data_IF_425429721459
#
_entry.id   IF_425429721459
#
_cell.length_a   1.000
_cell.length_b   1.000
_cell.length_c   1.000
_cell.angle_alpha   90.00
_cell.angle_beta   90.00
_cell.angle_gamma   90.00
#
_symmetry.space_group_name_H-M   'P 1'
#
loop_
_entity.id
_entity.type
_entity.pdbx_description
1 polymer ?
#
# COMPACT_ATOMS: atom_id res chain seq x y z
N UNK A 1 -3.49 -10.92 38.63
CA UNK A 1 -3.92 -10.59 37.28
C UNK A 1 -3.92 -11.44 36.29
N UNK A 2 -4.70 -11.73 35.37
CA UNK A 2 -5.20 -12.38 34.84
C UNK A 2 -5.23 -11.75 33.35
N UNK A 3 -4.69 -12.09 32.45
CA UNK A 3 -4.70 -11.27 31.05
C UNK A 3 -5.30 -12.54 30.10
N UNK A 4 -6.41 -11.45 29.64
CA UNK A 4 -7.45 -12.14 28.99
C UNK A 4 -6.25 -12.41 27.87
N UNK A 5 -6.00 -13.27 26.65
CA UNK A 5 -5.31 -13.73 25.84
C UNK A 5 -6.49 -13.54 24.34
N UNK A 6 -6.28 -12.43 24.45
CA UNK A 6 -7.48 -12.40 22.79
C UNK A 6 -6.60 -13.51 21.30
N UNK A 7 -7.39 -14.21 21.05
CA UNK A 7 -6.98 -14.66 19.75
C UNK A 7 -7.45 -14.47 18.43
N UNK A 8 -6.49 -13.62 17.77
CA UNK A 8 -6.45 -12.70 17.03
C UNK A 8 -6.60 -14.14 15.94
N UNK A 9 -7.65 -13.84 15.21
CA UNK A 9 -7.59 -14.68 14.01
C UNK A 9 -6.86 -14.65 13.19
N UNK A 10 -6.09 -15.04 13.03
CA UNK A 10 -4.78 -14.99 11.96
C UNK A 10 -5.73 -15.05 10.54
N UNK A 11 -5.54 -14.68 9.68
CA UNK A 11 -6.18 -14.99 7.94
C UNK A 11 -6.09 -16.30 7.50
N UNK A 12 -6.60 -17.37 7.08
CA UNK A 12 -6.38 -18.22 6.91
C UNK A 12 -5.39 -18.44 5.55
N UNK A 13 -4.59 -19.24 5.30
CA UNK A 13 -4.19 -19.15 3.88
C UNK A 13 -4.86 -18.71 2.58
N UNK A 14 -5.97 -19.29 2.72
CA UNK A 14 -7.17 -19.19 1.53
C UNK A 14 -7.15 -17.37 1.18
N UNK A 15 -7.66 -16.50 2.44
CA UNK A 15 -8.03 -15.83 2.84
C UNK A 15 -6.66 -14.48 2.19
N UNK A 16 -5.50 -14.78 2.70
CA UNK A 16 -4.66 -14.55 2.30
C UNK A 16 -4.00 -14.30 0.93
N UNK A 17 -3.81 -15.59 0.51
CA UNK A 17 -4.20 -15.23 -1.19
C UNK A 17 -5.46 -14.64 -2.24
N UNK A 18 -6.48 -14.76 -0.99
CA UNK A 18 -7.99 -14.00 -1.84
C UNK A 18 -7.39 -12.47 -1.88
N UNK A 19 -6.90 -12.08 -0.56
CA UNK A 19 -6.42 -10.66 -0.57
C UNK A 19 -5.78 -10.03 -1.81
N UNK A 20 -4.64 -10.98 -2.15
CA UNK A 20 -3.69 -10.39 -3.13
C UNK A 20 -4.29 -10.80 -4.40
N UNK A 21 -5.67 -11.23 -4.49
CA UNK A 21 -5.87 -11.43 -5.94
C UNK A 21 -6.64 -10.14 -6.26
N UNK A 22 -7.29 -9.32 -5.24
CA UNK A 22 -7.98 -8.33 -5.46
C UNK A 22 -7.33 -7.15 -5.58
N UNK A 23 -5.82 -6.92 -5.28
CA UNK A 23 -4.64 -6.21 -5.07
C UNK A 23 -5.36 -5.07 -5.91
N UNK A 24 -5.67 -3.91 -6.17
CA UNK A 24 -6.59 -3.27 -6.37
C UNK A 24 -5.16 -2.53 -7.00
N UNK A 25 -5.56 -2.27 -8.81
CA UNK A 25 -4.19 -1.55 -9.15
C UNK A 25 -3.67 -0.54 -9.24
N UNK A 26 -2.14 -0.02 -9.11
CA UNK A 26 -1.85 0.94 -8.54
C UNK A 26 -2.62 2.34 -8.92
N UNK A 27 -2.60 3.29 -8.84
CA UNK A 27 -3.59 4.57 -9.43
C UNK A 27 -2.31 5.03 -10.71
N UNK A 28 -2.75 5.68 -11.51
CA UNK A 28 -1.72 6.45 -12.65
C UNK A 28 -0.61 7.44 -11.95
N UNK A 29 0.43 7.35 -12.48
CA UNK A 29 1.68 8.22 -11.81
C UNK A 29 1.32 9.12 -11.88
N UNK A 30 0.60 10.17 -13.23
CA UNK A 30 0.14 11.74 -12.56
C UNK A 30 -0.65 11.50 -11.20
N UNK A 31 -1.44 11.21 -11.08
CA UNK A 31 -2.59 10.89 -10.16
C UNK A 31 -1.66 10.50 -8.39
N UNK A 32 -1.10 10.17 -8.78
CA UNK A 32 -0.08 9.69 -7.81
C UNK A 32 0.66 10.80 -6.86
N UNK A 33 1.02 11.90 -8.05
CA UNK A 33 2.21 12.52 -8.15
C UNK A 33 1.19 13.78 -6.97
N UNK A 34 -0.03 13.77 -7.77
CA UNK A 34 -0.85 15.17 -6.97
C UNK A 34 -1.25 14.97 -6.00
N UNK A 35 -1.18 13.28 -5.58
CA UNK A 35 -1.77 12.88 -4.21
C UNK A 35 -0.65 13.14 -3.55
N UNK A 36 0.76 13.24 -3.87
CA UNK A 36 1.97 13.71 -3.19
C UNK A 36 1.73 15.05 -2.77
N UNK A 37 1.68 15.71 -3.69
CA UNK A 37 1.82 16.93 -3.96
C UNK A 37 0.45 17.80 -2.77
N UNK A 38 -0.36 16.81 -2.34
CA UNK A 38 -1.85 17.63 -1.53
C UNK A 38 -1.15 16.89 -0.30
N UNK A 39 -0.24 15.70 -0.19
CA UNK A 39 0.22 15.27 1.49
C UNK A 39 0.69 16.46 1.40
N UNK A 40 1.90 16.82 0.98
CA UNK A 40 2.75 18.09 1.59
C UNK A 40 2.00 19.42 1.76
N UNK A 41 1.31 19.77 1.04
CA UNK A 41 0.33 21.03 1.41
C UNK A 41 -0.46 20.55 2.68
N UNK A 42 -0.65 19.59 3.11
CA UNK A 42 -1.26 19.27 4.48
C UNK A 42 -0.34 18.82 5.83
N UNK A 43 1.34 18.78 5.32
CA UNK A 43 2.41 18.42 6.18
C UNK A 43 1.65 16.89 6.67
N UNK A 44 1.60 16.10 5.86
CA UNK A 44 0.60 14.32 6.49
C UNK A 44 1.98 13.56 5.47
N UNK A 45 2.86 13.34 6.84
CA UNK A 45 4.18 12.71 6.60
C UNK A 45 3.65 11.33 6.50
N UNK A 46 2.41 10.64 6.33
CA UNK A 46 2.46 9.37 6.68
C UNK A 46 1.91 9.28 4.93
N UNK A 47 0.93 9.96 4.70
CA UNK A 47 0.27 10.59 2.95
C UNK A 47 1.84 10.31 2.12
N UNK A 48 2.84 11.55 2.46
CA UNK A 48 3.90 11.82 1.63
C UNK A 48 4.54 9.95 1.50
N UNK A 49 4.65 9.93 2.86
CA UNK A 49 5.55 8.29 2.67
C UNK A 49 5.19 7.16 1.87
N UNK A 50 3.34 7.42 2.18
CA UNK A 50 2.88 6.24 1.23
C UNK A 50 2.78 6.71 -0.56
N UNK A 51 2.72 7.72 -0.66
CA UNK A 51 2.86 8.44 -2.14
C UNK A 51 4.36 8.05 -2.69
N UNK A 52 5.12 8.44 -2.16
CA UNK A 52 6.03 7.96 -2.45
C UNK A 52 6.98 6.75 -2.60
N UNK A 53 6.60 5.90 -2.17
CA UNK A 53 6.72 3.79 -2.26
C UNK A 53 6.00 3.38 -2.77
N UNK A 54 4.19 4.22 -3.05
CA UNK A 54 3.47 3.76 -4.84
C UNK A 54 4.43 4.51 -5.87
N UNK A 55 4.92 5.56 -5.67
CA UNK A 55 5.88 6.24 -7.39
C UNK A 55 6.52 4.97 -7.77
N UNK A 56 7.63 4.59 -6.59
CA UNK A 56 9.12 3.62 -6.54
C UNK A 56 8.31 2.66 -7.14
N UNK A 57 7.26 2.08 -6.55
CA UNK A 57 6.26 0.93 -7.17
C UNK A 57 6.27 0.91 -8.49
N UNK A 58 5.33 1.96 -8.81
CA UNK A 58 4.91 2.14 -10.33
C UNK A 58 5.94 2.03 -11.27
N UNK A 59 7.43 3.29 -10.92
CA UNK A 59 8.47 3.03 -11.74
C UNK A 59 8.93 1.63 -11.79
N UNK A 60 9.59 1.47 -10.81
CA UNK A 60 9.80 -0.52 -10.88
C UNK A 60 8.80 -1.42 -11.91
N UNK A 61 7.95 -1.00 -12.10
CA UNK A 61 7.06 -2.25 -12.67
C UNK A 61 6.98 -1.34 -14.06
N UNK A 62 7.37 -0.32 -14.34
CA UNK A 62 7.51 0.24 -16.20
C UNK A 62 8.89 -0.13 -16.45
N UNK A 63 10.15 -0.28 -15.39
CA UNK A 63 11.56 -0.81 -15.94
C UNK A 63 11.50 -1.64 -15.99
N UNK A 64 10.96 -3.04 -14.66
CA UNK A 64 11.22 -4.20 -14.50
C UNK A 64 10.58 -5.15 -14.98
N UNK A 65 9.83 -5.01 -16.27
CA UNK A 65 8.83 -5.84 -16.87
C UNK A 65 9.16 -7.70 -16.38
N UNK A 66 8.51 -7.92 -15.81
CA UNK A 66 7.92 -9.50 -15.53
C UNK A 66 10.25 -9.85 -15.05
N UNK A 67 9.72 -10.38 -13.65
CA UNK A 67 10.28 -11.23 -13.01
C UNK A 67 9.43 -12.03 -12.33
#
# INVERSE_FOLDING_TARGET
>A
MSGTATTVRRPTEGAAMAGGKYARPLPPLPTLFEGLKTARAMHDRYGVRLFQAAIQRSVGRTMGGAR
#
